data_IF_332429971645
#
_entry.id   IF_332429971645
#
_cell.length_a   1.000
_cell.length_b   1.000
_cell.length_c   1.000
_cell.angle_alpha   90.00
_cell.angle_beta   90.00
_cell.angle_gamma   90.00
#
_symmetry.space_group_name_H-M   'P 1'
#
loop_
_entity.id
_entity.type
_entity.pdbx_description
1 polymer ?
#
# COMPACT_ATOMS: atom_id res chain seq x y z
N UNK A 1 4.00 -25.52 -16.26
CA UNK A 1 3.55 -25.31 -14.69
C UNK A 1 3.15 -23.81 -14.23
N UNK A 2 3.85 -23.22 -14.55
CA UNK A 2 4.25 -21.54 -14.45
C UNK A 2 3.42 -20.69 -15.26
N UNK A 3 2.49 -20.79 -15.96
CA UNK A 3 1.65 -20.33 -17.17
C UNK A 3 0.37 -20.54 -16.10
N UNK A 4 0.13 -22.08 -15.50
CA UNK A 4 -1.19 -21.68 -14.83
C UNK A 4 -1.46 -21.17 -13.19
N UNK A 5 -0.23 -21.38 -13.09
CA UNK A 5 -0.10 -20.26 -11.37
C UNK A 5 0.08 -18.74 -11.68
N UNK A 6 0.37 -18.13 -12.99
CA UNK A 6 0.00 -16.86 -13.18
C UNK A 6 -1.45 -16.98 -13.47
N UNK A 7 -2.19 -17.14 -14.12
CA UNK A 7 -3.57 -17.85 -14.39
C UNK A 7 -4.36 -17.88 -13.03
N UNK A 8 -4.23 -18.27 -12.08
CA UNK A 8 -4.59 -19.12 -10.77
C UNK A 8 -4.81 -17.87 -9.93
N UNK A 9 -3.48 -17.26 -9.86
CA UNK A 9 -3.31 -15.62 -9.35
C UNK A 9 -3.76 -14.31 -10.17
N UNK A 10 -3.78 -14.57 -11.40
CA UNK A 10 -4.91 -13.20 -12.10
C UNK A 10 -6.53 -13.75 -11.26
N UNK A 11 -6.93 -14.76 -11.83
CA UNK A 11 -8.41 -14.92 -11.08
C UNK A 11 -8.65 -14.69 -9.96
N UNK A 12 -7.47 -15.08 -9.13
CA UNK A 12 -7.83 -14.59 -7.47
C UNK A 12 -7.57 -13.20 -7.31
N UNK A 13 -6.92 -12.66 -8.04
CA UNK A 13 -6.71 -10.68 -7.88
C UNK A 13 -8.10 -10.14 -8.42
N UNK A 14 -8.86 -10.68 -9.57
CA UNK A 14 -10.09 -10.34 -10.00
C UNK A 14 -11.14 -10.37 -9.18
N UNK A 15 -10.97 -11.76 -8.43
CA UNK A 15 -12.19 -11.93 -7.30
C UNK A 15 -11.92 -10.77 -6.30
N UNK A 16 -10.74 -10.62 -5.75
CA UNK A 16 -10.73 -9.27 -5.13
C UNK A 16 -11.01 -8.26 -5.87
N UNK A 17 -10.54 -8.03 -6.65
CA UNK A 17 -10.96 -6.52 -7.51
C UNK A 17 -12.37 -6.37 -7.73
N UNK A 18 -13.29 -7.73 -8.40
CA UNK A 18 -14.41 -8.06 -7.71
C UNK A 18 -15.61 -7.70 -6.61
N UNK A 19 -14.63 -8.06 -5.58
CA UNK A 19 -15.37 -8.10 -4.27
C UNK A 19 -15.16 -6.58 -4.20
N UNK A 20 -14.04 -6.03 -3.87
CA UNK A 20 -14.12 -4.26 -4.06
C UNK A 20 -14.96 -3.60 -5.30
N UNK A 21 -15.03 -3.88 -6.04
CA UNK A 21 -16.00 -3.48 -7.37
C UNK A 21 -17.34 -3.49 -6.69
N UNK A 22 -17.77 -5.11 -6.21
CA UNK A 22 -19.04 -5.18 -5.60
C UNK A 22 -18.96 -4.24 -4.69
N UNK A 23 -18.32 -4.29 -3.72
CA UNK A 23 -18.21 -3.32 -2.46
C UNK A 23 -19.09 -2.14 -3.11
N UNK A 24 -18.45 -0.87 -3.79
CA UNK A 24 -18.24 0.24 -4.39
C UNK A 24 -19.76 -0.15 -5.21
N UNK A 25 -20.38 -0.44 -5.57
CA UNK A 25 -21.49 -0.79 -6.63
C UNK A 25 -22.96 -1.15 -5.65
N UNK A 26 -22.44 -1.30 -4.42
CA UNK A 26 -23.91 -1.91 -3.52
C UNK A 26 -23.10 -2.15 -1.82
N UNK A 27 -22.42 -1.20 -1.07
CA UNK A 27 -21.83 -1.29 0.13
C UNK A 27 -23.01 -2.26 0.84
N UNK A 28 -24.26 -2.29 1.00
CA UNK A 28 -25.06 -3.15 1.89
C UNK A 28 -24.98 -4.51 1.39
N UNK A 29 -24.68 -4.93 0.10
CA UNK A 29 -25.07 -6.37 -0.43
C UNK A 29 -23.81 -7.49 0.42
N UNK A 30 -22.28 -6.70 0.69
CA UNK A 30 -21.34 -7.26 0.79
C UNK A 30 -20.85 -7.15 2.03
N UNK A 31 -21.09 -8.34 3.07
CA UNK A 31 -20.65 -7.84 4.98
C UNK A 31 -19.36 -7.15 4.95
N UNK A 32 -19.80 -5.95 4.89
CA UNK A 32 -18.54 -4.57 5.42
C UNK A 32 -16.83 -4.68 5.47
N UNK A 33 -16.72 -5.08 4.34
CA UNK A 33 -15.10 -4.37 4.62
C UNK A 33 -15.47 -3.37 4.60
N UNK A 34 -15.11 -1.87 5.33
CA UNK A 34 -15.60 -0.39 5.18
C UNK A 34 -14.38 -0.39 4.82
N UNK A 35 -13.92 0.80 4.04
CA UNK A 35 -12.41 1.98 3.44
C UNK A 35 -11.61 1.89 5.15
N UNK A 36 -11.04 2.25 4.81
CA UNK A 36 -9.68 2.53 5.21
C UNK A 36 -10.05 3.73 6.02
N UNK A 37 -10.62 3.81 7.36
CA UNK A 37 -11.07 5.25 8.21
C UNK A 37 -10.12 6.13 7.85
N UNK A 38 -10.65 7.41 8.59
CA UNK A 38 -9.73 8.53 8.08
C UNK A 38 -8.87 9.02 9.16
N UNK A 39 -9.22 7.87 10.15
CA UNK A 39 -8.53 7.95 11.16
C UNK A 39 -6.85 7.01 11.11
N UNK A 40 -7.53 5.98 10.55
CA UNK A 40 -6.24 4.64 9.91
C UNK A 40 -5.51 5.71 8.86
N UNK A 41 -6.30 6.28 8.27
CA UNK A 41 -5.20 6.79 7.21
C UNK A 41 -4.27 7.94 7.89
N UNK A 42 -4.43 8.84 8.47
CA UNK A 42 -3.66 9.70 9.34
C UNK A 42 -2.69 9.17 9.90
N UNK A 43 -3.30 7.66 10.91
CA UNK A 43 -2.23 6.92 11.28
C UNK A 43 -1.12 6.45 10.40
N UNK A 44 -1.56 5.81 9.39
CA UNK A 44 -0.67 5.99 8.35
C UNK A 44 0.71 6.99 7.79
N UNK A 45 -0.08 8.11 7.43
CA UNK A 45 0.88 9.17 7.32
C UNK A 45 1.18 9.57 8.13
N UNK A 46 1.63 9.54 9.89
CA UNK A 46 2.13 9.68 10.66
C UNK A 46 3.94 9.61 10.72
N UNK A 47 3.86 8.21 9.92
CA UNK A 47 5.67 7.89 9.70
C UNK A 47 6.38 8.42 8.80
N UNK A 48 5.62 9.47 8.25
CA UNK A 48 6.38 10.28 6.60
C UNK A 48 7.26 11.90 7.66
N UNK A 49 8.35 11.93 6.98
CA UNK A 49 8.80 13.13 7.82
C UNK A 49 8.58 13.80 6.12
N UNK A 50 7.73 15.25 6.09
CA UNK A 50 7.40 15.56 4.88
C UNK A 50 8.77 16.73 4.72
N UNK A 51 9.87 16.64 5.76
CA UNK A 51 11.16 17.47 5.73
C UNK A 51 11.90 16.96 5.18
N UNK A 52 11.59 15.36 4.56
CA UNK A 52 12.86 14.88 4.10
C UNK A 52 13.85 15.02 3.02
N UNK A 53 12.69 16.04 2.07
CA UNK A 53 13.11 16.43 0.97
C UNK A 53 12.82 15.52 -0.40
N UNK A 54 12.68 14.21 0.53
CA UNK A 54 12.42 13.14 -0.63
C UNK A 54 10.91 12.52 -0.92
N UNK A 55 10.47 12.10 -2.30
CA UNK A 55 9.02 11.60 -2.35
C UNK A 55 8.84 11.05 -1.59
N UNK A 56 7.34 10.65 -1.25
CA UNK A 56 7.49 9.18 -0.87
C UNK A 56 6.09 7.96 -1.58
N UNK A 57 5.94 6.75 -1.60
CA UNK A 57 5.76 6.17 -2.16
C UNK A 57 4.08 5.69 -1.44
N UNK A 58 3.16 5.20 -2.20
CA UNK A 58 1.89 4.69 -1.91
C UNK A 58 1.75 3.65 -2.66
N UNK A 59 1.22 2.68 -1.90
CA UNK A 59 0.89 1.09 -2.79
C UNK A 59 -0.71 0.88 -2.64
N UNK A 60 -1.54 0.70 -3.50
CA UNK A 60 -3.02 0.48 -3.35
C UNK A 60 -3.91 1.58 -2.83
N UNK A 61 -3.47 2.86 -2.90
CA UNK A 61 -4.32 4.16 -2.65
C UNK A 61 -6.00 3.92 -2.62
N UNK A 62 -6.72 3.03 -3.81
CA UNK A 62 -8.31 2.80 -3.57
C UNK A 62 -9.01 3.93 -4.15
N UNK A 63 -9.79 4.19 -2.94
CA UNK A 63 -10.59 5.39 -2.95
C UNK A 63 -9.91 6.67 -2.62
N UNK A 64 -8.43 6.70 -2.66
CA UNK A 64 -7.81 7.97 -2.25
C UNK A 64 -8.08 8.55 -0.68
N UNK A 65 -8.06 7.67 0.35
CA UNK A 65 -8.58 8.10 2.05
C UNK A 65 -6.91 8.54 2.31
N UNK A 66 -6.20 7.50 1.96
CA UNK A 66 -4.66 7.61 2.04
C UNK A 66 -3.71 8.83 1.76
N UNK A 67 -3.55 8.48 0.52
CA UNK A 67 -3.46 9.72 -0.30
C UNK A 67 -3.71 11.32 0.14
N UNK A 68 -5.13 11.20 0.39
CA UNK A 68 -5.75 12.50 1.16
C UNK A 68 -4.89 12.71 2.28
N UNK A 69 -4.40 11.80 3.59
CA UNK A 69 -3.88 11.96 4.67
C UNK A 69 -2.16 12.18 4.60
N UNK A 70 -2.20 11.63 3.46
CA UNK A 70 -0.36 12.05 3.04
C UNK A 70 -0.03 13.28 2.56
N UNK A 71 -0.98 13.88 1.84
CA UNK A 71 -1.57 15.31 1.36
C UNK A 71 -1.70 16.43 2.88
N UNK A 72 -2.47 15.74 3.49
CA UNK A 72 -2.53 16.50 4.77
C UNK A 72 -1.68 16.62 5.28
N UNK A 73 -0.35 15.67 5.41
CA UNK A 73 0.89 15.36 6.55
C UNK A 73 1.56 16.87 6.08
N UNK A 74 1.50 17.16 4.87
CA UNK A 74 2.47 18.29 4.26
C UNK A 74 3.49 17.68 2.79
N UNK A 75 3.12 16.28 2.49
CA UNK A 75 3.44 16.15 1.22
C UNK A 75 3.07 16.52 0.26
N UNK A 76 4.04 17.58 -0.80
CA UNK A 76 3.51 17.92 -1.83
C UNK A 76 3.34 17.32 -2.72
N UNK A 77 2.13 17.66 -3.73
CA UNK A 77 1.04 16.25 -4.61
C UNK A 77 2.55 16.07 -5.32
N UNK A 78 3.39 16.23 -6.13
CA UNK A 78 4.49 16.50 -6.80
C UNK A 78 5.20 15.18 -6.44
N UNK A 79 5.69 15.44 -4.65
CA UNK A 79 6.65 14.72 -3.74
C UNK A 79 5.82 13.09 -3.56
N UNK A 80 4.54 13.17 -4.34
CA UNK A 80 3.79 11.61 -3.86
C UNK A 80 3.58 10.70 -5.25
N UNK A 81 4.14 9.76 -4.50
CA UNK A 81 4.11 8.73 -6.15
C UNK A 81 3.15 7.14 -5.59
N UNK A 82 1.80 7.41 -6.23
CA UNK A 82 1.10 6.68 -5.70
C UNK A 82 0.69 5.58 -7.13
N UNK A 83 1.18 3.89 -6.91
CA UNK A 83 0.79 2.88 -7.61
C UNK A 83 -0.54 2.28 -7.26
N UNK A 84 -1.52 2.35 -8.50
CA UNK A 84 -3.17 1.32 -8.31
C UNK A 84 -3.21 0.21 -9.54
N UNK A 85 -3.45 -1.15 -8.95
CA UNK A 85 -3.54 -1.66 -10.06
C UNK A 85 -4.87 -1.60 -10.97
N UNK A 86 -5.61 -1.30 -10.05
CA UNK A 86 -6.96 -0.98 -10.90
C UNK A 86 -7.44 -0.12 -11.57
N UNK A 87 -7.61 -0.03 -12.84
CA UNK A 87 -7.70 1.24 -13.63
C UNK A 87 -8.90 2.08 -13.89
N UNK A 88 -10.07 1.58 -12.85
CA UNK A 88 -11.02 2.28 -12.83
C UNK A 88 -10.45 3.30 -11.34
N UNK A 89 -10.36 2.86 -10.43
CA UNK A 89 -9.71 3.94 -9.19
C UNK A 89 -8.40 4.77 -9.87
N UNK A 90 -7.64 4.19 -10.69
CA UNK A 90 -6.53 5.49 -11.12
C UNK A 90 -7.12 6.37 -11.80
N UNK A 91 -7.90 5.73 -12.81
CA UNK A 91 -8.76 6.90 -13.57
C UNK A 91 -9.60 8.37 -12.18
N UNK A 92 -10.46 7.42 -11.48
CA UNK A 92 -10.77 8.36 -10.28
C UNK A 92 -9.69 9.39 -9.36
N UNK A 93 -8.54 8.23 -9.04
CA UNK A 93 -7.46 9.22 -8.48
C UNK A 93 -6.90 10.92 -9.23
N UNK A 94 -6.79 10.24 -10.57
CA UNK A 94 -6.08 11.46 -11.37
C UNK A 94 -6.64 12.89 -11.44
N UNK A 95 -8.16 11.98 -11.38
CA UNK A 95 -8.96 13.16 -11.62
C UNK A 95 -9.26 14.13 -9.73
N UNK A 96 -9.34 13.36 -8.74
CA UNK A 96 -9.28 13.97 -7.86
C UNK A 96 -8.35 14.46 -7.26
N UNK A 97 -7.11 14.30 -7.28
CA UNK A 97 -5.72 14.67 -6.44
C UNK A 97 -5.18 14.99 -7.91
N UNK A 98 -5.15 16.12 -8.09
CA UNK A 98 -4.60 16.91 -9.19
C UNK A 98 -2.74 17.39 -9.34
N UNK A 99 -1.79 17.17 -9.42
CA UNK A 99 -0.35 17.01 -8.73
C UNK A 99 0.14 15.62 -8.43
N UNK A 100 -0.53 14.78 -8.43
CA UNK A 100 0.15 13.51 -7.66
C UNK A 100 0.77 12.89 -8.74
N UNK A 101 1.59 12.10 -8.40
CA UNK A 101 2.29 11.17 -9.44
C UNK A 101 1.17 9.93 -9.30
N UNK A 102 0.16 9.24 -9.84
CA UNK A 102 -0.32 8.26 -10.13
C UNK A 102 0.29 7.32 -11.28
N UNK A 103 0.18 5.90 -10.94
CA UNK A 103 0.96 5.17 -11.74
C UNK A 103 -0.21 3.78 -11.91
N UNK A 104 -0.35 3.89 -13.17
CA UNK A 104 -1.90 2.05 -13.19
C UNK A 104 -0.81 1.46 -13.81
N UNK A 105 -0.67 0.11 -12.50
CA UNK A 105 0.80 -1.39 -12.35
C UNK A 105 0.68 -1.49 -11.57
N UNK A 106 1.43 -2.55 -11.31
CA UNK A 106 1.26 -3.56 -10.57
C UNK A 106 2.41 -3.40 -9.76
N UNK A 107 2.48 -3.83 -8.09
CA UNK A 107 3.29 -3.22 -7.12
C UNK A 107 4.51 -4.40 -6.93
N UNK A 108 3.87 -5.85 -7.21
CA UNK A 108 4.76 -6.70 -7.37
C UNK A 108 5.99 -6.47 -8.53
N UNK A 109 6.07 -5.60 -9.56
CA UNK A 109 6.75 -5.29 -10.40
C UNK A 109 7.20 -4.13 -10.14
N UNK A 110 7.66 -3.03 -9.39
CA UNK A 110 7.95 -1.76 -9.27
C UNK A 110 9.16 -1.25 -10.12
N UNK A 111 10.40 -2.55 -10.39
CA UNK A 111 11.19 -1.97 -11.72
C UNK A 111 10.90 -1.39 -12.65
N UNK A 112 9.54 -2.53 -13.25
CA UNK A 112 8.87 -2.29 -14.48
C UNK A 112 7.47 -0.64 -14.12
N UNK A 113 7.05 -0.92 -13.06
CA UNK A 113 5.90 0.14 -12.81
C UNK A 113 6.04 1.57 -12.80
N UNK A 114 7.06 1.58 -12.04
CA UNK A 114 7.63 3.05 -11.50
C UNK A 114 8.42 3.92 -12.75
N UNK A 115 8.63 3.44 -13.24
CA UNK A 115 9.31 3.85 -14.96
C UNK A 115 9.78 5.16 -14.79
N UNK A 116 9.79 6.72 -14.78
CA UNK A 116 10.94 7.70 -14.23
C UNK A 116 11.06 7.57 -12.77
N UNK A 117 10.53 6.96 -11.79
CA UNK A 117 10.98 6.59 -10.55
C UNK A 117 11.43 5.55 -10.14
N UNK A 118 12.00 4.77 -11.09
CA UNK A 118 12.33 3.26 -10.96
C UNK A 118 13.67 3.64 -9.64
N UNK A 119 14.58 4.56 -9.86
CA UNK A 119 16.00 4.93 -9.35
C UNK A 119 15.68 5.81 -7.91
N UNK A 120 14.28 6.02 -7.97
CA UNK A 120 14.18 7.16 -7.01
C UNK A 120 14.08 6.66 -5.33
N UNK A 121 14.72 6.96 -4.28
CA UNK A 121 14.71 6.68 -3.37
C UNK A 121 13.21 7.74 -2.31
N UNK A 122 12.76 7.14 -1.63
CA UNK A 122 11.39 7.87 -1.18
C UNK A 122 12.01 7.98 0.39
N UNK A 123 11.19 8.64 1.23
CA UNK A 123 11.06 9.55 2.70
C UNK A 123 10.40 7.69 3.16
N UNK A 124 9.70 6.85 2.43
CA UNK A 124 8.72 6.30 3.38
C UNK A 124 8.20 5.48 2.39
N UNK A 125 7.74 4.19 2.57
CA UNK A 125 6.17 3.63 1.71
C UNK A 125 4.87 3.58 2.86
N UNK A 126 3.94 3.38 2.42
CA UNK A 126 2.67 3.73 2.60
C UNK A 126 1.73 2.59 1.80
N UNK A 127 2.03 1.54 2.43
CA UNK A 127 1.35 0.03 1.77
C UNK A 127 -0.62 -0.15 2.50
N UNK A 128 -1.46 -0.45 1.55
CA UNK A 128 -2.56 -0.38 1.69
C UNK A 128 -2.91 -1.87 0.93
N UNK A 129 -2.11 -2.91 -0.09
CA UNK A 129 -2.14 -3.70 -0.91
C UNK A 129 -2.64 -4.82 0.55
N UNK A 130 -3.64 -6.12 0.18
CA UNK A 130 -4.09 -6.68 0.85
C UNK A 130 -3.17 -8.28 1.23
N UNK A 131 -1.95 -8.34 1.41
CA UNK A 131 -0.69 -9.40 1.58
C UNK A 131 -1.21 -10.39 2.01
N UNK A 132 -2.27 -10.42 2.72
CA UNK A 132 -2.90 -12.08 3.43
C UNK A 132 -3.32 -12.80 1.84
N UNK A 133 -3.37 -11.83 0.70
CA UNK A 133 -4.39 -12.98 -0.21
C UNK A 133 -3.23 -13.73 -0.86
N UNK A 134 -1.65 -13.21 -0.59
CA UNK A 134 -0.71 -13.34 -1.73
C UNK A 134 0.19 -14.40 -1.07
N UNK A 135 1.07 -15.68 -1.97
CA UNK A 135 1.76 -16.29 -0.78
C UNK A 135 3.15 -15.35 -0.12
N UNK A 136 3.53 -16.09 0.72
CA UNK A 136 4.46 -15.55 1.66
C UNK A 136 5.64 -15.31 1.03
N UNK A 137 6.28 -15.95 0.16
CA UNK A 137 7.57 -15.82 -0.57
C UNK A 137 7.59 -14.63 -1.34
N UNK A 138 5.82 -13.96 -2.43
CA UNK A 138 6.01 -12.79 -2.95
C UNK A 138 5.89 -11.40 -2.01
N UNK A 139 4.73 -11.56 -0.68
CA UNK A 139 4.97 -10.80 0.33
C UNK A 139 6.69 -10.37 0.79
N UNK A 140 6.98 -11.82 1.28
CA UNK A 140 8.54 -11.11 1.49
C UNK A 140 9.28 -10.15 0.64
N UNK A 141 9.24 -10.72 -0.74
CA UNK A 141 10.43 -9.88 -1.79
C UNK A 141 9.78 -8.83 -1.46
N UNK A 142 8.13 -8.65 -1.85
CA UNK A 142 7.86 -6.94 -1.81
C UNK A 142 8.19 -6.08 -0.86
N UNK A 143 8.14 -6.73 0.51
CA UNK A 143 8.65 -5.95 1.15
C UNK A 143 10.27 -5.72 1.46
N UNK A 144 11.33 -6.72 1.01
CA UNK A 144 12.48 -6.40 0.82
C UNK A 144 12.69 -5.64 -0.31
N UNK A 145 11.99 -5.82 -1.37
CA UNK A 145 12.31 -4.30 -2.85
C UNK A 145 12.00 -3.09 -2.10
N UNK A 146 11.07 -3.08 -1.45
CA UNK A 146 10.43 -1.44 -0.38
C UNK A 146 11.68 -1.10 -0.15
N UNK A 147 11.97 -1.89 1.46
CA UNK A 147 13.09 -1.30 2.11
C UNK A 147 14.67 -1.26 1.28
N UNK A 148 14.49 -1.43 0.24
CA UNK A 148 15.57 -1.25 -0.81
C UNK A 148 15.73 0.27 -1.42
N UNK A 149 14.47 0.08 -1.58
CA UNK A 149 14.26 1.89 -2.07
C UNK A 149 13.67 3.31 -1.03
N UNK A 150 13.69 2.98 -0.01
CA UNK A 150 13.97 3.72 1.17
C UNK A 150 15.71 3.98 1.73
N UNK A 151 15.67 5.20 2.84
CA UNK A 151 16.97 5.20 3.46
C UNK A 151 17.06 4.33 4.87
N UNK A 152 18.00 4.18 5.03
CA UNK A 152 18.20 2.96 6.73
C UNK A 152 17.17 3.63 7.63
N UNK A 153 16.29 3.12 8.52
CA UNK A 153 15.45 3.54 9.62
C UNK A 153 14.38 4.40 9.17
N UNK A 154 14.32 4.22 7.69
CA UNK A 154 13.17 4.87 7.46
C UNK A 154 12.17 3.58 7.47
N UNK A 155 10.84 3.55 7.39
CA UNK A 155 9.51 2.68 7.86
C UNK A 155 9.14 2.48 6.31
N UNK A 156 9.01 1.02 6.34
CA UNK A 156 7.57 0.37 4.90
C UNK A 156 6.66 0.44 6.09
N UNK A 157 5.51 1.12 5.84
CA UNK A 157 4.15 0.77 6.81
C UNK A 157 3.03 0.10 6.15
N UNK A 158 2.33 -1.35 6.85
CA UNK A 158 1.51 -2.09 5.76
C UNK A 158 0.29 -1.99 6.78
N UNK A 159 -0.76 -2.10 6.22
CA UNK A 159 -2.26 -2.28 7.06
C UNK A 159 -2.36 -3.58 7.05
N UNK A 160 -3.00 -4.16 7.63
CA UNK A 160 -3.45 -5.72 7.83
C UNK A 160 -5.08 -5.85 8.53
N UNK A 161 -5.67 -6.65 8.26
CA UNK A 161 -7.32 -6.64 9.43
C UNK A 161 -6.77 -8.15 9.78
N UNK A 162 -5.68 -8.92 9.41
CA UNK A 162 -5.31 -10.38 9.98
C UNK A 162 -4.32 -9.78 11.88
N UNK A 163 -4.50 -10.36 13.02
CA UNK A 163 -3.94 -10.39 14.28
C UNK A 163 -2.43 -10.20 14.22
N UNK A 164 -2.03 -10.73 13.30
CA UNK A 164 -0.49 -11.15 13.37
C UNK A 164 0.03 -10.50 11.31
N UNK A 165 1.50 -9.88 11.03
CA UNK A 165 2.50 -8.74 10.82
C UNK A 165 2.28 -10.09 9.41
N UNK A 166 1.55 -9.41 8.17
CA UNK A 166 1.48 -10.58 6.84
C UNK A 166 2.79 -10.92 6.54
N UNK A 167 4.10 -10.62 6.84
CA UNK A 167 5.05 -11.35 6.73
C UNK A 167 5.82 -11.73 7.89
N UNK A 168 7.06 -12.68 7.89
CA UNK A 168 7.48 -13.35 8.79
C UNK A 168 8.37 -12.70 8.68
N UNK A 169 9.15 -12.59 10.25
CA UNK A 169 10.47 -11.44 10.69
C UNK A 169 11.59 -12.43 9.76
N UNK A 170 12.93 -11.39 9.50
CA UNK A 170 14.11 -12.11 9.00
C UNK A 170 14.97 -10.66 10.01
N UNK A 171 15.42 -11.22 10.50
CA UNK A 171 16.26 -10.06 12.07
C UNK A 171 17.43 -9.90 11.38
N UNK A 172 17.66 -10.67 10.35
CA UNK A 172 19.24 -10.33 9.79
C UNK A 172 19.02 -9.20 8.27
N UNK A 173 18.08 -9.24 8.26
CA UNK A 173 17.47 -8.62 7.17
C UNK A 173 16.17 -7.62 7.39
N UNK A 174 15.46 -7.73 8.40
CA UNK A 174 14.57 -6.20 8.72
C UNK A 174 13.91 -6.84 9.49
N UNK A 175 13.58 -5.73 10.80
CA UNK A 175 12.68 -5.83 11.89
C UNK A 175 11.59 -5.38 11.89
N UNK A 176 10.22 -6.33 11.96
CA UNK A 176 9.40 -5.55 12.07
C UNK A 176 8.82 -5.40 13.90
N UNK A 177 8.02 -4.06 13.55
CA UNK A 177 7.40 -3.62 15.15
C UNK A 177 5.58 -3.58 14.71
N UNK A 178 4.91 -4.15 15.49
CA UNK A 178 3.56 -3.39 15.75
C UNK A 178 3.57 -2.09 16.05
N UNK A 179 3.09 -1.61 15.10
CA UNK A 179 2.92 0.09 15.02
C UNK A 179 1.55 0.68 15.39
N UNK A 180 0.22 0.19 15.84
CA UNK A 180 -0.64 0.42 15.66
C UNK A 180 -1.92 -0.51 15.96
N UNK A 181 -2.37 -0.22 16.70
CA UNK A 181 -4.21 -0.62 16.44
C UNK A 181 -4.98 0.30 16.59
N UNK A 182 -5.88 0.39 15.16
CA UNK A 182 -7.13 1.21 15.14
C UNK A 182 -8.35 0.46 15.34
N UNK A 183 -8.95 0.48 16.47
CA UNK A 183 -9.97 -0.33 16.85
C UNK A 183 -11.22 1.08 16.16
N UNK A 184 -11.46 1.61 15.85
CA UNK A 184 -12.34 2.72 15.21
C UNK A 184 -12.48 2.49 13.35
N UNK A 185 -11.26 1.24 12.93
CA UNK A 185 -11.81 1.06 11.93
C UNK A 185 -12.86 -0.05 11.88
N UNK A 186 -13.28 0.01 10.71
CA UNK A 186 -14.33 -1.37 10.67
C UNK A 186 -14.37 -2.48 9.17
N UNK A 187 -13.74 -4.09 9.40
CA UNK A 187 -13.17 -4.34 10.92
C UNK A 187 -11.69 -3.48 11.17
N UNK A 188 -11.95 -3.71 12.47
CA UNK A 188 -10.12 -2.92 13.11
C UNK A 188 -8.79 -3.38 12.13
N UNK A 189 -8.27 -2.17 12.38
CA UNK A 189 -6.90 -2.69 11.13
C UNK A 189 -5.79 -2.27 12.04
N UNK A 190 -4.77 -3.14 11.89
CA UNK A 190 -3.15 -3.79 12.69
C UNK A 190 -2.53 -2.67 11.45
N UNK A 191 -1.84 -2.00 12.09
CA UNK A 191 -0.41 -1.54 11.57
C UNK A 191 0.93 -2.11 11.88
N UNK A 192 1.57 -2.34 10.77
CA UNK A 192 3.07 -3.15 10.96
C UNK A 192 4.07 -2.00 10.06
N UNK A 193 5.43 -1.98 11.04
CA UNK A 193 6.22 -1.11 10.02
C UNK A 193 7.50 -1.99 10.30
N UNK A 194 8.23 -2.23 8.94
CA UNK A 194 9.40 -3.05 8.29
C UNK A 194 10.67 -1.70 8.43
N UNK A 195 11.28 -2.22 9.12
CA UNK A 195 12.85 -1.22 8.91
C UNK A 195 14.36 -2.40 8.59
N UNK A 196 15.00 -1.87 7.58
CA UNK A 196 16.68 -2.11 8.01
C UNK A 196 16.80 -2.60 9.11
N UNK A 197 17.45 -3.79 9.23
CA UNK A 197 18.18 -4.47 10.43
C UNK A 197 19.36 -3.58 10.67
#
# INVERSE_FOLDING_TARGET
>A
MELRLKERLGRKFDEEIRFFKGWMDGPKQVGAICPTSSITARRMASVINPKSGLPVLELGPGTGIITKAILQRGVAPKDLVSVEYSTGFYQHLVRSFPGVNFINGDAFDLDRTLGAFKDATFDSVISAIPLLSFPMDQRTALIEDLLDRIPAGRPVLQITYGPVSPVIARPDRYKIKHYDFVMRNIPPAQLWTYTRA
#
